data_IF_366233908745
#
_entry.id   IF_366233908745
#
_cell.length_a   1.000
_cell.length_b   1.000
_cell.length_c   1.000
_cell.angle_alpha   90.00
_cell.angle_beta   90.00
_cell.angle_gamma   90.00
#
_symmetry.space_group_name_H-M   'P 1'
#
loop_
_entity.id
_entity.type
_entity.pdbx_description
1 polymer ?
#
# COMPACT_ATOMS: atom_id res chain seq x y z
N UNK A 1 -2.14 36.71 -28.68
CA UNK A 1 -3.11 35.91 -28.82
C UNK A 1 -3.23 34.71 -29.66
N UNK A 2 -2.92 33.65 -29.26
CA UNK A 2 -3.01 32.37 -29.47
C UNK A 2 -4.32 31.81 -30.60
N UNK A 3 -4.42 31.43 -31.18
CA UNK A 3 -5.86 31.16 -32.16
C UNK A 3 -5.67 30.03 -31.36
N UNK A 4 -7.08 29.31 -31.08
CA UNK A 4 -7.73 28.06 -30.70
C UNK A 4 -7.42 26.89 -31.80
N UNK A 5 -6.62 26.29 -32.27
CA UNK A 5 -6.08 25.43 -32.99
C UNK A 5 -7.38 24.75 -32.75
N UNK A 6 -7.89 24.08 -34.11
CA UNK A 6 -9.28 23.54 -34.42
C UNK A 6 -9.07 21.51 -33.75
N UNK A 7 -9.95 21.68 -33.17
CA UNK A 7 -9.77 20.56 -32.39
C UNK A 7 -10.02 19.91 -33.44
N UNK A 8 -9.00 18.71 -34.03
CA UNK A 8 -9.30 17.80 -35.30
C UNK A 8 -10.57 16.69 -34.27
N UNK A 9 -10.87 16.00 -35.44
CA UNK A 9 -11.79 15.28 -35.68
C UNK A 9 -11.28 13.59 -34.63
N UNK A 10 -9.74 13.84 -34.53
CA UNK A 10 -9.44 13.22 -33.62
C UNK A 10 -9.19 13.32 -32.26
N UNK A 11 -9.04 14.28 -31.68
CA UNK A 11 -8.82 14.63 -30.54
C UNK A 11 -10.39 14.27 -29.46
N UNK A 12 -11.35 14.22 -30.25
CA UNK A 12 -12.69 13.33 -29.84
C UNK A 12 -12.61 11.88 -29.71
N UNK A 13 -11.93 11.14 -30.92
CA UNK A 13 -12.15 10.24 -30.57
C UNK A 13 -11.19 9.25 -29.30
N UNK A 14 -10.27 10.10 -28.69
CA UNK A 14 -8.68 9.75 -27.62
C UNK A 14 -9.85 9.38 -26.66
N UNK A 15 -11.05 9.97 -25.85
CA UNK A 15 -11.96 8.92 -24.76
C UNK A 15 -12.51 7.68 -25.50
N UNK A 16 -12.67 7.72 -26.36
CA UNK A 16 -13.52 6.48 -27.02
C UNK A 16 -12.29 5.24 -27.15
N UNK A 17 -11.00 6.07 -27.21
CA UNK A 17 -9.64 4.95 -27.29
C UNK A 17 -9.16 4.42 -25.93
N UNK A 18 -9.30 5.40 -25.26
CA UNK A 18 -8.96 5.48 -23.73
C UNK A 18 -10.19 4.00 -22.87
N UNK A 19 -11.17 4.33 -23.41
CA UNK A 19 -12.40 3.43 -23.03
C UNK A 19 -12.21 2.19 -23.13
N UNK A 20 -11.83 1.84 -24.87
CA UNK A 20 -11.92 0.87 -25.52
C UNK A 20 -10.44 -0.04 -24.75
N UNK A 21 -9.33 0.65 -24.83
CA UNK A 21 -8.39 -0.08 -24.06
C UNK A 21 -8.35 -0.41 -22.98
N UNK A 22 -9.06 0.15 -22.01
CA UNK A 22 -9.53 0.09 -20.80
C UNK A 22 -10.60 -1.26 -20.37
N UNK A 23 -11.46 -1.57 -21.26
CA UNK A 23 -12.14 -2.43 -21.86
C UNK A 23 -11.28 -4.01 -21.87
N UNK A 24 -10.49 -3.15 -23.00
CA UNK A 24 -9.53 -4.59 -23.63
C UNK A 24 -8.55 -5.22 -21.90
N UNK A 25 -8.36 -4.12 -21.64
CA UNK A 25 -7.36 -4.60 -20.27
C UNK A 25 -8.27 -5.45 -19.11
N UNK A 26 -9.69 -5.10 -18.94
CA UNK A 26 -10.33 -5.83 -17.88
C UNK A 26 -10.77 -7.34 -18.88
N UNK A 27 -11.38 -7.59 -20.31
CA UNK A 27 -11.03 -8.88 -20.78
C UNK A 27 -10.21 -9.82 -20.76
N UNK A 28 -9.29 -9.08 -21.06
CA UNK A 28 -7.56 -9.78 -20.97
C UNK A 28 -7.23 -10.49 -19.38
N UNK A 29 -7.54 -9.38 -18.31
CA UNK A 29 -7.53 -10.09 -17.00
C UNK A 29 -8.36 -11.27 -17.06
N UNK A 30 -9.76 -10.93 -16.95
CA UNK A 30 -10.64 -12.29 -17.11
C UNK A 30 -10.29 -13.59 -17.74
N UNK A 31 -9.35 -13.23 -18.68
CA UNK A 31 -8.42 -14.72 -19.41
C UNK A 31 -7.58 -15.34 -18.62
N UNK A 32 -6.93 -14.12 -18.05
CA UNK A 32 -5.46 -15.07 -17.60
C UNK A 32 -5.86 -15.90 -16.29
N UNK A 33 -4.87 -16.71 -15.96
CA UNK A 33 -5.11 -18.13 -14.94
C UNK A 33 -4.57 -17.50 -13.88
N UNK A 34 -5.17 -17.71 -12.69
CA UNK A 34 -5.01 -16.86 -11.36
C UNK A 34 -4.61 -18.56 -10.39
N UNK A 35 -3.55 -18.20 -9.87
CA UNK A 35 -3.16 -19.61 -8.90
C UNK A 35 -2.69 -18.79 -7.32
N UNK A 36 -3.66 -20.11 -6.28
CA UNK A 36 -3.25 -19.86 -4.90
C UNK A 36 -2.34 -21.21 -4.75
N UNK A 37 -1.07 -20.48 -3.72
CA UNK A 37 -0.37 -21.79 -2.90
C UNK A 37 -1.25 -22.32 -1.86
N UNK A 38 -1.93 -23.23 -1.68
CA UNK A 38 -2.74 -23.47 -0.02
C UNK A 38 -1.91 -24.50 0.65
N UNK A 39 -0.39 -24.40 0.11
CA UNK A 39 0.29 -25.41 0.77
C UNK A 39 1.24 -24.06 1.60
N UNK A 40 1.12 -22.72 1.23
CA UNK A 40 1.62 -21.91 2.38
C UNK A 40 0.60 -21.35 2.72
N UNK A 41 1.03 -21.90 3.79
CA UNK A 41 -0.09 -21.74 5.33
C UNK A 41 -0.05 -20.10 5.59
N UNK A 42 1.27 -19.83 5.50
CA UNK A 42 1.43 -18.59 6.18
C UNK A 42 1.83 -17.42 5.45
N UNK A 43 1.42 -17.74 3.86
CA UNK A 43 0.95 -16.75 3.00
C UNK A 43 0.21 -16.75 2.11
N UNK A 44 -0.21 -17.68 1.08
CA UNK A 44 -1.97 -17.19 0.51
C UNK A 44 -2.90 -17.30 1.51
N UNK A 45 -3.00 -18.42 2.25
CA UNK A 45 -3.81 -19.24 2.83
C UNK A 45 -4.34 -17.99 4.15
N UNK A 46 -3.74 -17.91 4.80
CA UNK A 46 -3.64 -17.27 6.02
C UNK A 46 -4.68 -16.09 5.46
N UNK A 47 -3.85 -15.22 4.28
CA UNK A 47 -4.75 -14.15 3.86
C UNK A 47 -5.97 -14.25 3.19
N UNK A 48 -6.47 -15.49 2.67
CA UNK A 48 -7.90 -15.79 2.04
C UNK A 48 -8.64 -15.93 3.63
N UNK A 49 -8.02 -16.82 4.42
CA UNK A 49 -8.62 -16.93 5.87
C UNK A 49 -9.36 -15.19 6.78
N UNK A 50 -8.15 -14.66 6.43
CA UNK A 50 -8.61 -13.56 7.35
C UNK A 50 -9.54 -12.64 6.35
N UNK A 51 -9.86 -13.00 4.93
CA UNK A 51 -10.69 -12.27 4.16
C UNK A 51 -11.75 -12.59 4.63
N UNK A 52 -12.14 -14.22 4.20
CA UNK A 52 -13.42 -14.63 5.10
C UNK A 52 -13.70 -14.28 6.44
N UNK A 53 -12.97 -14.30 7.79
CA UNK A 53 -13.34 -13.95 9.13
C UNK A 53 -13.87 -12.08 8.88
N UNK A 54 -13.17 -11.27 7.79
CA UNK A 54 -13.09 -9.84 7.58
C UNK A 54 -15.03 -10.23 7.31
N UNK A 55 -15.43 -11.11 5.94
CA UNK A 55 -16.50 -10.86 5.80
C UNK A 55 -17.77 -11.98 6.75
N UNK A 56 -17.43 -12.29 7.41
CA UNK A 56 -17.93 -13.44 8.62
C UNK A 56 -18.02 -12.03 9.55
N UNK A 57 -17.63 -11.24 9.63
CA UNK A 57 -17.68 -9.68 11.00
C UNK A 57 -16.96 -10.44 12.32
N UNK A 58 -16.17 -11.45 12.36
CA UNK A 58 -15.46 -11.66 12.86
C UNK A 58 -13.49 -11.24 13.40
N UNK A 59 -13.54 -9.91 12.38
CA UNK A 59 -12.38 -9.05 12.35
C UNK A 59 -10.99 -10.52 11.54
N UNK A 60 -10.42 -10.66 12.71
CA UNK A 60 -8.91 -11.70 11.80
C UNK A 60 -9.06 -12.86 12.48
N UNK A 61 -10.22 -13.39 13.41
CA UNK A 61 -10.48 -14.22 13.54
C UNK A 61 -9.90 -14.27 15.10
N UNK A 62 -9.71 -15.73 15.92
CA UNK A 62 -9.20 -15.89 16.95
C UNK A 62 -7.51 -15.51 17.02
N UNK A 63 -6.95 -14.49 18.23
CA UNK A 63 -5.26 -13.98 18.27
C UNK A 63 -4.60 -15.25 18.49
N UNK A 64 -4.55 -15.75 17.13
CA UNK A 64 -3.18 -16.28 17.12
C UNK A 64 -1.94 -16.22 16.69
N UNK A 65 -0.85 -17.26 16.37
CA UNK A 65 0.30 -17.08 15.37
C UNK A 65 -0.44 -16.10 13.98
N UNK A 66 -1.31 -16.46 13.36
CA UNK A 66 -1.47 -16.07 11.96
C UNK A 66 -2.38 -14.32 12.06
N UNK A 67 -2.98 -14.44 12.98
CA UNK A 67 -4.08 -13.11 12.93
C UNK A 67 -3.71 -12.30 12.18
N UNK A 68 -2.47 -11.14 13.22
CA UNK A 68 -1.45 -10.33 13.09
C UNK A 68 0.01 -10.12 12.20
N UNK A 69 0.42 -11.60 11.42
CA UNK A 69 1.34 -11.78 11.66
C UNK A 69 1.76 -11.18 9.66
N UNK A 70 0.69 -10.70 9.38
CA UNK A 70 0.58 -9.74 7.55
C UNK A 70 -0.59 -8.78 7.96
N UNK A 71 -0.08 -7.55 7.14
CA UNK A 71 -1.11 -6.36 6.94
C UNK A 71 -2.62 -7.20 6.49
N UNK A 72 -3.42 -6.07 7.00
CA UNK A 72 -5.00 -6.28 6.89
C UNK A 72 -5.62 -5.65 5.51
N UNK A 73 -4.96 -4.99 4.92
CA UNK A 73 -4.69 -4.24 3.39
C UNK A 73 -5.22 -5.02 2.52
N UNK A 74 -4.40 -6.41 2.12
CA UNK A 74 -4.96 -7.30 1.23
C UNK A 74 -5.75 -8.52 1.47
N UNK A 75 -6.69 -8.63 2.74
CA UNK A 75 -7.80 -9.07 2.93
C UNK A 75 -9.16 -8.20 3.08
N UNK A 76 -8.45 -7.08 3.19
CA UNK A 76 -9.69 -5.73 2.75
C UNK A 76 -10.21 -5.53 1.18
N UNK A 77 -9.05 -5.68 0.73
CA UNK A 77 -8.93 -5.74 -0.99
C UNK A 77 -9.66 -7.07 -1.54
N UNK A 78 -9.61 -8.43 -0.72
CA UNK A 78 -10.61 -9.44 -1.23
C UNK A 78 -11.92 -8.92 -1.08
N UNK A 79 -12.29 -8.50 0.65
CA UNK A 79 -13.29 -8.06 1.08
C UNK A 79 -14.17 -7.54 -0.06
N UNK A 80 -13.61 -6.49 -0.70
CA UNK A 80 -14.01 -5.43 -1.22
C UNK A 80 -14.36 -5.94 -2.72
N UNK A 81 -13.53 -6.51 -3.37
CA UNK A 81 -14.24 -7.71 -4.54
C UNK A 81 -15.35 -8.61 -4.49
N UNK A 82 -15.61 -9.08 -3.36
CA UNK A 82 -16.45 -9.80 -2.57
C UNK A 82 -17.83 -8.72 -2.57
N UNK A 83 -17.96 -7.84 -1.99
CA UNK A 83 -18.88 -7.14 -1.79
C UNK A 83 -19.23 -6.12 -2.67
N UNK A 84 -18.39 -6.03 -3.69
CA UNK A 84 -18.61 -5.27 -5.01
C UNK A 84 -19.23 -6.38 -5.99
N UNK A 85 -19.44 -7.72 -5.67
CA UNK A 85 -19.29 -8.75 -6.51
C UNK A 85 -18.94 -8.77 -8.38
N UNK A 86 -17.54 -8.06 -7.95
CA UNK A 86 -16.59 -8.14 -9.12
C UNK A 86 -15.63 -9.39 -8.97
N UNK A 87 -15.39 -9.95 -10.23
CA UNK A 87 -13.90 -10.89 -10.26
C UNK A 87 -13.17 -9.90 -10.02
N UNK A 88 -11.86 -10.81 -9.05
CA UNK A 88 -10.83 -10.41 -8.18
C UNK A 88 -9.99 -9.36 -9.70
N UNK A 89 -9.97 -10.52 -10.84
CA UNK A 89 -9.27 -9.59 -12.07
C UNK A 89 -9.80 -8.33 -12.39
N UNK A 90 -11.29 -8.38 -12.34
CA UNK A 90 -11.53 -6.87 -12.36
C UNK A 90 -11.22 -5.63 -11.71
N UNK A 91 -11.36 -5.95 -10.34
CA UNK A 91 -10.79 -4.84 -9.22
C UNK A 91 -9.59 -4.38 -9.56
N UNK A 92 -8.30 -5.44 -9.83
CA UNK A 92 -7.64 -5.55 -9.73
C UNK A 92 -6.97 -4.65 -11.33
N UNK A 93 -7.29 -5.02 -12.32
CA UNK A 93 -7.43 -4.30 -13.31
C UNK A 93 -7.77 -2.63 -13.47
N UNK A 94 -8.91 -2.39 -12.69
CA UNK A 94 -10.06 -1.48 -12.44
C UNK A 94 -9.09 -0.17 -11.88
N UNK A 95 -7.67 -0.95 -10.66
CA UNK A 95 -7.19 0.00 -9.82
C UNK A 95 -6.18 0.41 -10.36
N UNK A 96 -5.58 -0.36 -11.69
CA UNK A 96 -4.51 -0.04 -12.29
C UNK A 96 -4.70 0.86 -13.29
N UNK A 97 -6.36 0.83 -14.00
CA UNK A 97 -6.74 1.84 -14.87
C UNK A 97 -6.76 2.89 -13.68
N UNK A 98 -7.37 3.03 -12.50
CA UNK A 98 -7.42 4.34 -12.03
C UNK A 98 -5.99 4.68 -11.77
N UNK A 99 -5.46 4.30 -11.33
CA UNK A 99 -3.95 4.74 -10.56
C UNK A 99 -3.34 5.71 -12.30
N UNK A 100 -3.51 4.85 -13.11
CA UNK A 100 -3.16 5.38 -14.88
C UNK A 100 -4.08 6.39 -15.03
N UNK A 101 -4.90 6.61 -14.91
CA UNK A 101 -5.95 7.84 -14.75
C UNK A 101 -5.88 8.97 -13.92
N UNK A 102 -5.18 8.60 -12.65
CA UNK A 102 -4.89 9.49 -11.66
C UNK A 102 -3.66 10.47 -12.01
N UNK A 103 -2.62 9.19 -12.58
CA UNK A 103 -1.49 9.93 -12.81
C UNK A 103 -1.67 10.85 -14.12
N UNK A 104 -1.94 10.52 -15.16
CA UNK A 104 -2.32 11.23 -16.13
C UNK A 104 -3.09 12.80 -15.60
N UNK A 105 -3.64 12.37 -14.45
CA UNK A 105 -4.87 13.78 -14.73
C UNK A 105 -3.90 14.60 -13.59
N UNK A 106 -2.92 13.80 -12.74
CA UNK A 106 -2.17 15.01 -12.28
C UNK A 106 -1.01 15.72 -12.70
N UNK A 107 -0.69 15.31 -14.26
CA UNK A 107 0.35 15.78 -14.84
C UNK A 107 -0.61 17.21 -15.59
N UNK A 108 -1.85 16.74 -16.10
CA UNK A 108 -2.57 17.43 -16.97
C UNK A 108 -2.82 18.75 -16.32
N UNK A 109 -2.40 19.30 -15.35
CA UNK A 109 -2.34 20.70 -14.80
C UNK A 109 -0.97 21.48 -15.58
N UNK A 110 0.13 20.49 -16.02
CA UNK A 110 1.46 21.11 -16.65
C UNK A 110 1.24 20.81 -17.87
N UNK A 111 1.21 19.82 -18.24
CA UNK A 111 0.98 18.65 -19.29
C UNK A 111 -0.53 18.77 -20.01
N UNK A 112 -0.06 19.53 -21.43
CA UNK A 112 -2.04 19.87 -22.25
C UNK A 112 -2.17 19.01 -23.40
N UNK A 113 -0.82 18.33 -23.68
CA UNK A 113 -1.19 17.32 -24.92
C UNK A 113 -2.02 16.42 -24.77
N UNK A 114 -3.22 16.00 -25.30
CA UNK A 114 -4.38 14.98 -25.19
C UNK A 114 -3.72 13.84 -25.87
N UNK A 115 -2.67 13.69 -26.54
CA UNK A 115 -1.99 12.80 -27.63
C UNK A 115 -1.19 11.93 -26.28
N UNK A 116 -0.45 12.41 -26.17
CA UNK A 116 0.36 11.98 -24.68
C UNK A 116 0.04 11.69 -23.44
N UNK A 117 -1.04 12.34 -23.28
CA UNK A 117 -1.90 11.69 -22.02
C UNK A 117 -2.39 10.80 -22.18
N UNK A 118 -2.88 10.39 -23.59
CA UNK A 118 -3.51 8.94 -23.95
C UNK A 118 -2.38 7.84 -23.72
N UNK A 119 -1.23 8.44 -24.69
CA UNK A 119 0.25 7.53 -24.80
C UNK A 119 0.29 6.94 -23.22
N UNK A 120 0.60 8.17 -22.30
CA UNK A 120 0.69 7.74 -21.19
C UNK A 120 -0.41 6.73 -20.15
N UNK A 121 -1.25 7.54 -20.56
CA UNK A 121 -2.05 6.27 -19.94
C UNK A 121 -2.44 4.91 -20.41
N UNK A 122 -1.94 4.64 -21.92
CA UNK A 122 -2.08 2.83 -22.23
C UNK A 122 -0.74 2.38 -21.60
N UNK A 123 0.18 3.46 -21.84
CA UNK A 123 1.75 2.55 -21.25
C UNK A 123 1.59 2.12 -19.73
N UNK A 124 1.06 3.23 -18.79
CA UNK A 124 0.86 2.91 -17.40
C UNK A 124 -0.45 1.67 -17.67
N UNK A 125 -1.53 1.98 -18.37
CA UNK A 125 -2.54 0.70 -18.11
C UNK A 125 -1.61 -0.68 -18.40
N UNK A 126 -0.69 -1.03 -19.82
CA UNK A 126 -0.31 -2.24 -20.16
C UNK A 126 1.12 -2.26 -19.43
N UNK A 127 1.23 -1.38 -18.48
CA UNK A 127 2.90 -1.60 -17.70
C UNK A 127 3.20 -3.49 -17.34
N UNK A 128 4.40 -3.69 -18.03
CA UNK A 128 4.66 -4.95 -17.62
C UNK A 128 4.06 -5.36 -15.93
N UNK A 129 4.96 -4.87 -15.43
CA UNK A 129 4.94 -5.64 -13.82
C UNK A 129 3.55 -5.33 -13.66
N UNK A 130 2.61 -4.65 -13.97
CA UNK A 130 1.11 -5.38 -13.90
C UNK A 130 0.38 -6.36 -14.82
N UNK A 131 1.57 -6.72 -15.28
CA UNK A 131 0.60 -8.35 -16.47
C UNK A 131 1.82 -8.97 -16.40
N UNK A 132 3.03 -9.17 -15.39
CA UNK A 132 3.72 -10.56 -15.01
C UNK A 132 3.11 -11.54 -14.08
N UNK A 133 3.82 -12.79 -14.36
CA UNK A 133 3.18 -14.02 -13.87
C UNK A 133 3.81 -14.09 -12.73
N UNK A 134 4.76 -13.55 -11.34
CA UNK A 134 5.11 -13.62 -10.58
C UNK A 134 4.32 -12.88 -9.70
N UNK A 135 3.91 -11.44 -10.57
CA UNK A 135 3.29 -10.50 -9.43
C UNK A 135 1.90 -10.38 -9.32
N UNK A 136 1.12 -10.90 -10.68
CA UNK A 136 -0.39 -10.71 -10.87
C UNK A 136 -1.01 -11.68 -10.71
N UNK A 137 -0.20 -13.00 -10.93
CA UNK A 137 -1.37 -13.85 -11.17
C UNK A 137 -1.29 -14.86 -9.70
N UNK A 138 -0.57 -14.79 -9.28
CA UNK A 138 -0.72 -15.04 -8.22
C UNK A 138 -1.81 -14.54 -7.02
N UNK A 139 -2.45 -14.92 -6.27
CA UNK A 139 -3.52 -14.16 -6.06
C UNK A 139 -2.97 -14.14 -4.12
N UNK A 140 -2.33 -12.84 -4.24
CA UNK A 140 -1.34 -12.26 -2.98
C UNK A 140 -1.23 -10.87 -3.25
N UNK A 141 -1.21 -10.38 -2.10
CA UNK A 141 -0.70 -9.07 -1.89
C UNK A 141 0.05 -8.28 -2.57
N UNK A 142 1.40 -8.74 -3.19
CA UNK A 142 2.06 -8.30 -4.67
C UNK A 142 1.43 -7.79 -5.59
N UNK A 143 0.14 -8.61 -5.98
CA UNK A 143 -0.84 -8.04 -7.43
C UNK A 143 -0.93 -7.02 -6.91
N UNK A 144 -1.41 -6.14 -5.73
CA UNK A 144 -2.40 -4.76 -5.51
C UNK A 144 -0.76 -3.86 -5.89
N UNK A 145 0.13 -4.06 -4.96
CA UNK A 145 1.02 -2.87 -5.05
C UNK A 145 1.68 -2.08 -6.55
N UNK A 146 1.40 -2.45 -7.86
CA UNK A 146 1.70 -1.84 -8.65
C UNK A 146 0.56 -0.69 -8.94
N UNK A 147 -0.27 -0.70 -8.97
CA UNK A 147 -2.05 -0.10 -8.93
C UNK A 147 -1.73 0.75 -7.83
N UNK A 148 -1.42 0.33 -6.55
CA UNK A 148 -1.85 1.22 -5.19
C UNK A 148 -0.41 2.57 -5.57
N UNK A 149 1.00 1.77 -5.58
CA UNK A 149 1.66 2.81 -6.11
C UNK A 149 1.70 4.04 -6.71
N UNK A 150 0.92 3.69 -8.19
CA UNK A 150 0.50 4.67 -8.97
C UNK A 150 -0.85 5.69 -8.30
N UNK A 151 -1.34 5.10 -7.59
CA UNK A 151 -2.24 6.03 -7.03
C UNK A 151 -1.76 6.96 -5.96
N UNK A 152 -0.67 6.59 -5.05
CA UNK A 152 -0.21 7.31 -4.40
C UNK A 152 0.80 8.13 -4.98
N UNK A 153 1.97 7.86 -5.46
CA UNK A 153 2.16 8.43 -6.63
C UNK A 153 1.75 9.79 -7.35
N UNK A 154 0.56 9.13 -7.98
CA UNK A 154 -0.38 10.56 -8.77
C UNK A 154 -1.24 11.08 -7.43
N UNK A 155 -1.13 11.20 -6.36
CA UNK A 155 -1.52 11.74 -5.24
C UNK A 155 -0.56 13.02 -4.86
N UNK A 156 0.30 12.49 -4.81
CA UNK A 156 1.23 13.19 -4.19
C UNK A 156 2.06 14.53 -5.50
N UNK A 157 2.22 14.08 -6.79
CA UNK A 157 2.61 14.58 -7.44
C UNK A 157 1.17 15.91 -7.75
N UNK A 158 0.21 15.01 -7.78
CA UNK A 158 -1.41 15.86 -8.20
C UNK A 158 -1.36 17.12 -7.43
N UNK A 159 -1.17 16.58 -5.77
CA UNK A 159 -0.79 17.65 -5.01
C UNK A 159 -0.24 18.51 -4.91
N UNK A 160 1.53 18.50 -5.34
CA UNK A 160 2.49 19.36 -5.69
C UNK A 160 2.15 20.01 -6.66
N UNK A 161 2.01 19.29 -8.24
CA UNK A 161 2.16 20.38 -9.09
C UNK A 161 0.59 21.47 -8.43
N UNK A 162 0.03 21.24 -8.03
CA UNK A 162 -1.46 22.60 -7.37
C UNK A 162 -1.38 23.03 -6.21
N UNK A 163 0.18 23.08 -5.85
CA UNK A 163 0.74 23.98 -4.36
C UNK A 163 0.14 25.43 -4.33
N UNK A 164 0.59 25.80 -5.64
CA UNK A 164 -0.01 27.35 -5.75
C UNK A 164 -1.75 27.56 -6.18
N UNK A 165 -2.55 26.46 -6.82
CA UNK A 165 -3.83 26.66 -6.58
C UNK A 165 -4.85 27.10 -5.16
N UNK A 166 -6.02 27.47 -5.72
CA UNK A 166 -6.39 27.81 -4.01
C UNK A 166 -6.67 26.20 -3.56
N UNK A 167 -7.06 26.34 -2.39
CA UNK A 167 -6.96 25.20 -1.34
C UNK A 167 -7.71 24.41 -1.65
N UNK A 168 -9.33 24.65 -2.49
CA UNK A 168 -10.30 23.56 -3.07
C UNK A 168 -10.09 22.71 -3.97
N UNK A 169 -8.59 23.15 -4.70
CA UNK A 169 -8.15 22.09 -5.51
C UNK A 169 -6.93 21.37 -5.16
N UNK A 170 -6.52 21.61 -3.70
CA UNK A 170 -5.13 20.76 -3.69
C UNK A 170 -6.20 19.83 -2.09
N UNK A 171 -6.81 19.88 -1.75
CA UNK A 171 -7.59 18.99 -0.48
C UNK A 171 -8.15 18.07 -0.86
N UNK A 172 -8.47 17.40 -2.28
CA UNK A 172 -8.96 16.35 -2.59
C UNK A 172 -7.83 15.51 -3.32
N UNK A 173 -6.73 15.94 -3.85
CA UNK A 173 -5.40 15.24 -3.51
C UNK A 173 -4.31 14.92 -2.72
N UNK A 174 -4.89 15.62 -1.98
CA UNK A 174 -4.04 15.36 -0.17
C UNK A 174 -4.98 14.62 0.79
N UNK A 175 -6.34 14.66 0.37
CA UNK A 175 -7.08 13.39 1.03
C UNK A 175 -6.78 12.12 -0.08
N UNK A 176 -6.63 12.02 -0.89
CA UNK A 176 -6.72 10.79 -1.72
C UNK A 176 -4.72 10.20 -1.62
N UNK A 177 -3.84 11.00 -1.71
CA UNK A 177 -3.10 10.12 -1.13
C UNK A 177 -2.78 9.97 0.25
N UNK A 178 -3.31 10.83 1.14
CA UNK A 178 -3.55 10.31 2.72
C UNK A 178 -3.85 8.79 2.69
N UNK A 179 -5.22 8.86 2.27
CA UNK A 179 -6.18 7.80 2.32
C UNK A 179 -5.04 6.30 1.43
N UNK A 180 -4.58 6.92 0.24
CA UNK A 180 -4.15 5.29 -0.60
C UNK A 180 -3.04 4.97 0.23
N UNK A 181 -2.03 6.04 0.98
CA UNK A 181 -1.03 5.97 1.59
C UNK A 181 -1.22 4.76 3.01
N UNK A 182 -1.72 5.47 3.85
CA UNK A 182 -2.73 4.83 4.78
C UNK A 182 -3.22 3.27 4.48
N UNK A 183 -3.94 3.07 3.12
CA UNK A 183 -3.77 1.25 2.74
C UNK A 183 -2.70 0.85 2.58
N UNK A 184 -2.08 1.75 1.36
CA UNK A 184 -0.62 0.63 1.26
C UNK A 184 0.33 0.26 1.99
N UNK A 185 0.15 1.49 3.59
CA UNK A 185 0.67 0.81 4.34
C UNK A 185 0.65 -0.16 5.07
N UNK A 186 -0.58 -0.66 4.96
CA UNK A 186 -1.95 -2.41 5.47
C UNK A 186 -1.48 -3.16 4.77
N UNK A 187 -1.24 -3.14 3.11
CA UNK A 187 -0.56 -4.35 2.25
C UNK A 187 0.69 -4.84 2.73
N UNK A 188 1.79 -4.60 2.99
CA UNK A 188 2.99 -5.41 3.43
C UNK A 188 3.70 -4.44 4.74
N UNK A 189 4.44 -4.98 5.42
CA UNK A 189 4.99 -4.83 6.45
C UNK A 189 6.40 -3.87 5.76
N UNK A 190 6.99 -4.37 4.65
CA UNK A 190 8.15 -3.59 4.00
C UNK A 190 7.70 -2.26 3.13
N UNK A 191 6.09 -1.28 3.63
CA UNK A 191 6.05 -0.57 2.83
C UNK A 191 6.87 0.57 3.18
N UNK A 192 7.77 0.96 4.50
CA UNK A 192 8.84 1.86 4.70
C UNK A 192 9.02 2.34 3.83
N UNK A 193 9.59 1.73 2.61
CA UNK A 193 10.30 2.12 1.24
C UNK A 193 9.77 3.07 0.28
N UNK A 194 8.27 3.71 0.57
CA UNK A 194 8.18 4.82 -0.13
C UNK A 194 7.68 5.99 1.31
N UNK A 195 8.33 5.52 2.17
CA UNK A 195 8.35 7.47 3.11
C UNK A 195 9.74 8.13 2.28
N UNK A 196 10.76 7.73 2.20
CA UNK A 196 11.60 8.72 1.52
C UNK A 196 10.93 9.83 0.05
N UNK A 197 10.22 9.07 -0.27
CA UNK A 197 9.84 9.60 -1.61
C UNK A 197 8.67 11.04 -0.65
N UNK A 198 7.71 10.13 -0.12
CA UNK A 198 6.60 10.96 0.54
C UNK A 198 7.22 12.20 1.54
N UNK A 199 8.28 12.06 2.29
CA UNK A 199 8.62 12.71 2.94
C UNK A 199 9.63 13.80 2.04
N UNK A 200 10.48 13.70 0.95
CA UNK A 200 10.91 14.50 0.61
C UNK A 200 9.89 15.92 -0.41
N UNK A 201 8.66 15.22 -1.19
CA UNK A 201 8.10 15.84 -1.72
C UNK A 201 7.08 16.76 -0.55
N UNK A 202 6.84 16.26 0.24
CA UNK A 202 5.97 16.84 1.94
C UNK A 202 7.40 18.04 1.76
N UNK A 203 8.34 17.82 2.46
CA UNK A 203 9.26 18.89 2.92
C UNK A 203 9.30 19.96 1.58
N UNK A 204 9.67 19.37 0.62
CA UNK A 204 9.67 20.19 -0.70
C UNK A 204 8.43 21.40 -0.51
N UNK A 205 7.04 20.91 -0.93
CA UNK A 205 5.96 21.17 -1.08
C UNK A 205 5.76 22.40 0.51
N UNK A 206 5.57 21.82 1.92
CA UNK A 206 5.68 22.62 2.56
C UNK A 206 6.84 24.03 2.71
N UNK A 207 8.14 23.57 2.30
CA UNK A 207 9.29 24.55 2.32
C UNK A 207 8.72 25.61 0.95
N UNK A 208 8.19 25.29 0.12
CA UNK A 208 8.28 26.02 -0.86
C UNK A 208 6.79 27.16 -0.70
N UNK A 209 5.75 26.52 0.19
CA UNK A 209 5.40 27.29 0.50
C UNK A 209 5.10 28.27 1.72
N UNK A 210 6.26 27.90 2.74
CA UNK A 210 6.62 28.73 3.49
C UNK A 210 7.65 30.15 2.62
N UNK A 211 8.28 29.51 2.01
CA UNK A 211 9.64 30.21 1.50
C UNK A 211 9.00 30.95 0.60
N UNK A 212 8.10 31.09 -0.48
CA UNK A 212 7.79 31.21 -2.27
C UNK A 212 6.42 32.15 -1.92
N UNK A 213 5.41 31.63 -0.83
CA UNK A 213 3.87 32.32 -0.89
C UNK A 213 3.74 33.11 0.22
N UNK A 214 4.91 33.09 1.69
CA UNK A 214 4.53 33.85 2.53
C UNK A 214 4.21 34.93 2.62
N UNK A 215 4.70 36.12 0.90
CA UNK A 215 4.57 37.14 1.18
C UNK A 215 3.15 37.12 0.42
N UNK A 216 2.43 36.30 -0.30
CA UNK A 216 1.66 36.39 -1.27
C UNK A 216 -0.06 36.10 -0.76
N UNK A 217 0.08 35.05 0.99
CA UNK A 217 -1.20 34.51 1.66
C UNK A 217 -0.94 35.09 3.11
N UNK A 218 -2.49 34.80 3.54
CA UNK A 218 -2.17 35.49 5.13
C UNK A 218 -2.13 34.56 6.06
N UNK A 219 -1.60 34.86 7.09
CA UNK A 219 -0.78 34.01 7.69
C UNK A 219 -1.99 32.45 8.01
N UNK A 220 -3.13 32.82 8.15
CA UNK A 220 -4.14 31.77 8.52
C UNK A 220 -4.51 30.84 7.23
N UNK A 221 -3.91 31.47 5.56
CA UNK A 221 -3.83 30.79 4.51
C UNK A 221 -2.78 29.93 4.55
N UNK A 222 -1.69 30.49 5.20
CA UNK A 222 -0.52 29.49 4.93
C UNK A 222 -0.40 28.35 5.82
N UNK A 223 -1.32 28.65 7.16
CA UNK A 223 -1.38 27.26 7.84
C UNK A 223 -1.94 25.97 7.77
N UNK A 224 -3.24 26.50 7.06
CA UNK A 224 -4.42 25.74 6.55
C UNK A 224 -3.69 25.50 5.28
N UNK A 225 -2.25 25.63 4.32
CA UNK A 225 -1.84 25.07 3.33
C UNK A 225 -0.99 23.98 3.77
N UNK A 226 -0.15 24.86 4.67
CA UNK A 226 0.64 23.60 5.29
C UNK A 226 -0.10 22.49 6.11
N UNK A 227 -0.98 22.74 6.58
CA UNK A 227 -1.77 21.62 6.99
C UNK A 227 -2.52 20.74 5.93
N UNK A 228 -2.95 20.99 4.77
CA UNK A 228 -3.18 20.27 3.76
C UNK A 228 -1.76 19.51 2.79
N UNK A 229 -1.25 20.03 2.98
CA UNK A 229 0.61 19.59 2.24
C UNK A 229 0.67 18.04 3.65
N UNK A 230 0.63 18.37 4.78
CA UNK A 230 0.56 17.51 6.11
C UNK A 230 -0.20 16.29 6.02
N UNK A 231 -1.65 16.55 5.26
CA UNK A 231 -2.43 15.61 5.46
C UNK A 231 -2.22 14.40 5.40
N UNK A 232 -1.25 13.90 4.29
CA UNK A 232 -0.94 12.61 3.71
C UNK A 232 -0.37 12.05 4.90
N UNK A 233 0.64 12.64 5.40
CA UNK A 233 0.95 11.62 6.62
C UNK A 233 0.03 11.63 8.08
N UNK A 234 -0.56 12.67 8.47
CA UNK A 234 -1.68 12.83 9.39
C UNK A 234 -2.57 11.69 8.93
N UNK A 235 -2.95 11.66 7.59
CA UNK A 235 -4.30 10.23 7.07
C UNK A 235 -3.82 8.53 7.49
N UNK A 236 -1.69 8.81 7.10
CA UNK A 236 -0.99 7.59 7.12
C UNK A 236 -1.30 7.19 8.64
N UNK A 237 -0.95 8.11 9.77
CA UNK A 237 -0.66 7.82 11.56
C UNK A 237 -2.38 7.56 11.89
N UNK A 238 -3.28 8.42 11.18
CA UNK A 238 -4.65 8.26 11.48
C UNK A 238 -5.14 6.41 11.33
N UNK A 239 -4.49 6.41 9.91
CA UNK A 239 -5.02 4.63 9.40
C UNK A 239 -4.60 3.96 10.10
N UNK A 240 -3.19 3.87 10.76
CA UNK A 240 -2.07 3.24 11.53
C UNK A 240 -2.96 3.17 13.06
N UNK A 241 -3.23 4.56 13.83
CA UNK A 241 -3.72 4.62 14.99
C UNK A 241 -5.13 3.94 15.22
N UNK A 242 -5.80 3.84 14.13
CA UNK A 242 -7.31 2.88 13.84
C UNK A 242 -7.09 1.64 13.64
N UNK A 243 -6.14 0.82 12.89
CA UNK A 243 -6.41 -0.48 13.04
C UNK A 243 -5.68 -1.12 14.38
N UNK A 244 -4.72 -0.25 14.82
CA UNK A 244 -4.29 -0.70 16.37
C UNK A 244 -5.34 -0.50 17.65
N UNK A 245 -6.11 0.40 17.19
CA UNK A 245 -7.20 0.14 18.51
C UNK A 245 -8.63 -0.61 18.25
N UNK A 246 -8.65 -0.98 16.77
CA UNK A 246 -9.21 -1.86 16.42
C UNK A 246 -8.58 -3.31 17.07
N UNK A 247 -7.11 -3.57 16.91
CA UNK A 247 -6.29 -4.84 17.46
C UNK A 247 -7.00 -4.68 19.08
N UNK A 248 -6.61 -3.58 19.66
CA UNK A 248 -6.72 -3.21 21.11
C UNK A 248 -8.08 -4.19 21.39
N UNK A 249 -9.35 -3.93 20.71
CA UNK A 249 -10.37 -4.00 21.36
C UNK A 249 -10.94 -5.89 21.19
N UNK A 250 -10.36 -6.05 19.71
CA UNK A 250 -10.64 -7.37 19.71
C UNK A 250 -9.36 -8.69 20.14
N UNK A 251 -8.26 -8.25 20.71
CA UNK A 251 -7.33 -8.54 20.91
C UNK A 251 -6.24 -8.47 22.15
N UNK A 252 -6.67 -6.79 22.51
CA UNK A 252 -6.19 -6.66 23.53
C UNK A 252 -4.27 -5.71 23.78
N UNK A 253 -4.47 -5.90 22.13
CA UNK A 253 -2.82 -5.22 21.88
C UNK A 253 -3.07 -4.32 21.21
N UNK A 254 -2.09 -3.46 21.29
CA UNK A 254 -2.01 -1.95 20.74
C UNK A 254 -1.11 -1.94 19.54
N UNK A 255 -1.44 -2.98 18.15
CA UNK A 255 -0.11 -2.96 17.36
C UNK A 255 -1.14 -3.06 15.44
N UNK A 256 -0.28 -3.36 14.92
CA UNK A 256 -0.94 -3.06 13.43
C UNK A 256 -0.29 -4.56 12.90
N UNK A 257 1.29 -4.87 13.32
CA UNK A 257 1.45 -5.88 13.20
C UNK A 257 2.84 -6.81 14.25
N UNK A 258 1.93 -7.82 14.33
CA UNK A 258 3.16 -8.49 15.28
C UNK A 258 4.52 -8.92 15.09
N UNK A 259 4.60 -9.37 14.03
CA UNK A 259 6.30 -9.36 13.40
C UNK A 259 6.90 -7.92 13.04
N UNK A 260 6.37 -7.10 12.61
CA UNK A 260 7.67 -5.41 12.93
C UNK A 260 6.94 -4.94 14.36
N UNK A 261 6.21 -5.28 15.04
CA UNK A 261 6.02 -3.94 16.03
C UNK A 261 5.50 -5.35 17.47
N UNK A 262 5.87 -4.74 19.10
CA UNK A 262 5.59 -5.17 20.11
C UNK A 262 6.94 -6.02 20.62
N UNK A 263 6.18 -6.92 21.73
CA UNK A 263 7.03 -7.58 22.60
C UNK A 263 7.81 -9.13 21.29
N UNK A 264 7.29 -9.65 20.82
CA UNK A 264 7.23 -10.34 19.49
C UNK A 264 8.40 -9.82 18.56
N UNK A 265 8.29 -8.95 18.00
CA UNK A 265 9.35 -8.15 16.92
C UNK A 265 10.91 -8.06 18.06
N UNK A 266 10.49 -7.09 19.01
CA UNK A 266 11.87 -7.53 20.33
C UNK A 266 12.47 -8.26 20.61
N UNK A 267 11.87 -9.33 20.77
CA UNK A 267 12.76 -10.74 21.13
C UNK A 267 12.97 -11.40 19.99
N UNK A 268 12.66 -11.14 18.39
CA UNK A 268 13.38 -11.65 16.98
C UNK A 268 14.21 -10.68 17.22
N UNK A 269 14.38 -9.46 17.06
CA UNK A 269 15.26 -8.74 17.20
C UNK A 269 16.50 -9.48 18.07
N UNK A 270 16.09 -9.21 19.18
CA UNK A 270 17.68 -9.64 19.79
C UNK A 270 17.70 -11.02 19.84
N UNK A 271 17.06 -11.77 19.09
CA UNK A 271 17.66 -13.45 18.60
C UNK A 271 18.69 -12.90 17.76
N UNK A 272 18.32 -12.23 16.57
CA UNK A 272 19.10 -12.10 15.25
C UNK A 272 20.13 -11.39 15.68
N UNK A 273 20.65 -10.62 17.15
CA UNK A 273 21.98 -9.34 18.01
C UNK A 273 22.99 -10.62 18.42
N UNK A 274 22.38 -11.74 18.44
CA UNK A 274 23.10 -12.70 19.87
C UNK A 274 23.86 -13.53 18.71
N UNK A 275 25.22 -13.71 19.17
CA UNK A 275 26.60 -14.10 18.99
C UNK A 275 26.67 -15.68 18.71
N UNK A 276 26.62 -15.79 17.26
CA UNK A 276 26.41 -17.66 17.02
C UNK A 276 25.31 -17.94 16.19
N UNK A 277 24.42 -16.84 15.73
CA UNK A 277 23.81 -16.96 14.37
C UNK A 277 24.19 -17.27 13.50
N UNK A 278 25.43 -17.57 13.19
CA UNK A 278 26.53 -17.21 12.12
C UNK A 278 25.98 -18.28 10.84
N UNK A 279 25.03 -19.85 11.21
CA UNK A 279 24.90 -20.46 10.98
C UNK A 279 23.15 -20.87 10.21
N UNK A 280 23.13 -19.84 9.31
CA UNK A 280 21.11 -19.85 9.29
C UNK A 280 21.48 -20.58 7.76
N UNK A 281 21.07 -21.20 7.83
CA UNK A 281 20.24 -22.32 6.49
C UNK A 281 19.55 -21.50 5.99
N UNK A 282 19.67 -21.18 4.67
CA UNK A 282 18.12 -20.39 4.17
C UNK A 282 17.19 -20.53 4.54
N UNK A 283 16.61 -21.74 5.39
CA UNK A 283 15.19 -21.95 5.70
C UNK A 283 15.13 -21.88 7.56
N UNK A 284 16.38 -21.30 8.14
CA UNK A 284 16.52 -21.56 9.56
C UNK A 284 16.95 -20.37 9.86
N UNK A 285 15.91 -19.48 10.58
CA UNK A 285 16.12 -17.85 10.75
C UNK A 285 17.28 -17.46 12.08
N UNK A 286 16.64 -18.51 13.30
CA UNK A 286 17.82 -18.63 14.52
C UNK A 286 17.87 -20.07 14.59
N UNK A 287 19.69 -20.27 15.15
CA UNK A 287 19.83 -21.85 14.99
C UNK A 287 19.65 -22.40 16.67
N UNK A 288 19.60 -23.03 16.86
CA UNK A 288 18.96 -23.80 17.99
C UNK A 288 20.52 -23.46 19.19
N UNK A 289 21.14 -23.48 18.97
CA UNK A 289 22.47 -22.96 19.72
C UNK A 289 22.23 -21.78 20.00
N UNK A 290 21.30 -20.87 19.07
CA UNK A 290 21.41 -19.47 20.16
C UNK A 290 19.81 -19.58 20.62
N UNK A 291 19.01 -20.55 20.42
CA UNK A 291 18.27 -20.32 21.42
C UNK A 291 18.74 -21.18 22.99
N UNK A 292 19.21 -22.36 22.79
CA UNK A 292 19.79 -22.79 24.01
C UNK A 292 20.95 -22.09 24.70
N UNK A 293 21.64 -21.06 24.30
CA UNK A 293 22.40 -19.82 24.89
C UNK A 293 21.50 -18.59 25.48
N UNK A 294 20.06 -18.43 24.81
CA UNK A 294 19.12 -17.41 25.39
C UNK A 294 18.34 -17.90 26.32
N UNK A 295 18.36 -19.05 26.41
CA UNK A 295 17.64 -20.53 27.61
C UNK A 295 18.70 -20.67 28.78
N UNK A 296 19.77 -20.50 28.47
CA UNK A 296 20.78 -20.51 29.78
C UNK A 296 21.08 -19.59 30.62
N UNK A 297 20.53 -18.65 30.15
CA UNK A 297 20.12 -16.69 30.64
C UNK A 297 18.94 -16.52 31.16
N UNK A 298 18.40 -17.15 30.66
CA UNK A 298 16.56 -16.50 30.92
C UNK A 298 15.58 -17.66 31.74
N UNK A 299 15.26 -18.01 33.05
CA UNK A 299 14.16 -18.91 33.29
C UNK A 299 13.15 -18.68 32.54
N UNK A 300 12.69 -17.13 32.31
CA UNK A 300 11.65 -17.28 31.40
C UNK A 300 11.41 -18.19 30.13
N UNK A 301 12.94 -17.96 29.64
CA UNK A 301 12.51 -18.43 28.02
C UNK A 301 12.53 -20.02 28.16
N UNK A 302 13.55 -20.49 29.02
CA UNK A 302 13.25 -22.16 29.36
C UNK A 302 11.98 -22.62 29.55
N UNK A 303 10.79 -21.54 30.70
CA UNK A 303 9.81 -22.15 30.21
C UNK A 303 8.67 -22.46 29.41
N UNK A 304 9.62 -21.43 27.81
CA UNK A 304 8.29 -21.50 26.60
C UNK A 304 9.27 -22.60 25.91
N UNK A 305 10.05 -23.00 25.97
CA UNK A 305 10.95 -23.78 24.96
C UNK A 305 9.89 -25.20 24.65
N UNK A 306 9.35 -25.73 24.62
CA UNK A 306 7.99 -26.22 24.28
C UNK A 306 7.45 -25.08 23.30
N UNK A 307 7.46 -24.26 23.44
CA UNK A 307 6.15 -23.45 22.48
C UNK A 307 7.51 -22.91 21.38
N UNK A 308 9.19 -22.30 21.31
CA UNK A 308 9.56 -22.04 20.85
C UNK A 308 10.55 -23.08 19.82
N UNK A 309 10.35 -24.64 20.56
CA UNK A 309 10.80 -25.75 19.79
C UNK A 309 9.93 -26.11 18.58
N UNK A 310 8.20 -25.65 18.79
CA UNK A 310 7.46 -25.98 17.88
C UNK A 310 7.45 -25.05 16.57
N UNK A 311 7.48 -23.52 17.01
CA UNK A 311 7.07 -22.29 16.09
C UNK A 311 8.52 -21.87 15.63
N UNK A 312 9.46 -22.28 16.24
CA UNK A 312 11.49 -21.59 15.52
C UNK A 312 11.96 -22.53 14.42
N UNK A 313 11.46 -23.79 14.81
CA UNK A 313 12.02 -24.72 13.59
C UNK A 313 11.30 -24.42 12.04
N UNK A 314 9.80 -23.87 11.61
CA UNK A 314 9.18 -23.66 11.34
C UNK A 314 9.24 -21.87 10.42
N UNK A 315 9.76 -21.07 10.78
CA UNK A 315 9.90 -19.89 10.43
C UNK A 315 10.69 -19.55 9.74
#
# INVERSE_FOLDING_TARGET
MCRPTPKTNFTKCLPIIILFFTALRILAGLRIPYMILADQRYDDRMLFENAYDLLSGVWLGSYDAYALAKGIGYPMFLVLAKKLCLPYSVLLALLQAVGAWLFVRALSVRWKNPYGQTLLYLLLLFSPISLTQLVTQRLYRMAIVPGMVLVVFSGMIGLTLRKELPLKKQLPWAVLTGMALAFFWQIREDSVWILPFIAVMTVWNVGYVILALHKKRTGRQLLLQCFILLLPILLLFGGNITISAINQVHYGVFLTNDRTEGNFAELMSLFYHLQGNTEADSDIWISRETIARAEAVSPTLQQLQPLLDLSLIHI
#
